data_IF_811973082867
#
_entry.id   IF_811973082867
#
_cell.length_a   1.000
_cell.length_b   1.000
_cell.length_c   1.000
_cell.angle_alpha   90.00
_cell.angle_beta   90.00
_cell.angle_gamma   90.00
#
_symmetry.space_group_name_H-M   'P 1'
#
loop_
_entity.id
_entity.type
_entity.pdbx_description
1 polymer ?
#
# COMPACT_ATOMS: atom_id res chain seq x y z
N UNK A 1 5.33 6.80 23.58
CA UNK A 1 5.83 7.36 23.04
C UNK A 1 4.97 7.78 21.99
N UNK A 2 5.52 9.12 21.30
CA UNK A 2 4.70 9.74 20.65
C UNK A 2 5.66 9.77 18.74
N UNK A 3 5.00 9.12 18.39
CA UNK A 3 5.75 8.95 17.06
C UNK A 3 6.59 9.99 16.17
N UNK A 4 7.37 10.73 16.22
CA UNK A 4 7.93 11.18 15.50
C UNK A 4 7.42 11.47 14.32
N UNK A 5 6.97 13.05 14.50
CA UNK A 5 6.33 13.69 12.87
C UNK A 5 4.64 13.53 12.51
N UNK A 6 4.18 13.38 13.73
CA UNK A 6 2.76 13.25 14.20
C UNK A 6 1.96 14.31 13.78
N UNK A 7 1.68 15.04 13.00
CA UNK A 7 0.56 16.15 13.24
C UNK A 7 -0.71 16.04 13.67
N UNK A 8 -1.33 16.96 14.78
CA UNK A 8 -2.39 16.32 15.48
C UNK A 8 -3.16 18.14 14.81
N UNK A 9 -4.75 17.40 13.92
CA UNK A 9 -5.71 18.53 13.60
C UNK A 9 -7.22 18.13 14.82
N UNK A 10 -7.09 18.87 16.14
CA UNK A 10 -8.17 18.63 16.50
C UNK A 10 -8.07 17.02 17.06
N UNK A 11 -9.24 15.67 16.41
CA UNK A 11 -9.12 14.62 16.49
C UNK A 11 -7.93 14.06 15.17
N UNK A 12 -8.47 14.91 14.16
CA UNK A 12 -7.98 13.78 13.35
C UNK A 12 -6.08 13.91 13.28
N UNK A 13 -5.65 13.06 13.28
CA UNK A 13 -4.19 12.75 13.30
C UNK A 13 -3.22 11.51 12.17
N UNK A 14 -2.45 12.62 11.60
CA UNK A 14 -1.75 12.67 10.12
C UNK A 14 -0.06 12.43 10.21
N UNK A 15 0.11 11.49 9.52
CA UNK A 15 1.32 11.31 9.37
C UNK A 15 1.85 11.94 7.77
N UNK A 16 2.29 13.25 7.68
CA UNK A 16 2.78 13.51 5.87
C UNK A 16 4.18 13.09 5.84
N UNK A 17 4.93 13.21 6.90
CA UNK A 17 6.71 12.89 6.28
C UNK A 17 6.71 11.71 5.78
N UNK A 18 6.74 11.80 4.33
CA UNK A 18 7.57 10.46 3.30
C UNK A 18 8.66 10.17 3.90
N UNK A 19 8.46 9.10 3.78
CA UNK A 19 9.62 7.86 4.28
C UNK A 19 9.81 8.04 5.98
N UNK A 20 8.85 8.01 6.79
CA UNK A 20 8.95 8.61 8.18
C UNK A 20 9.76 7.51 8.67
N UNK A 21 9.81 6.00 8.31
CA UNK A 21 10.14 4.89 8.65
C UNK A 21 11.80 5.20 8.56
N UNK A 22 12.15 5.48 7.20
CA UNK A 22 13.47 5.54 7.32
C UNK A 22 14.44 7.15 8.19
N UNK A 23 13.44 8.20 7.76
CA UNK A 23 13.76 9.67 8.44
C UNK A 23 14.15 9.44 10.03
N UNK A 24 13.42 8.27 10.60
CA UNK A 24 13.23 7.94 11.91
C UNK A 24 13.66 6.80 12.68
N UNK A 25 15.10 5.81 11.98
CA UNK A 25 15.44 5.05 11.97
C UNK A 25 16.29 5.19 13.10
N UNK A 26 16.86 6.38 12.94
CA UNK A 26 18.08 6.85 14.09
C UNK A 26 17.61 6.73 15.05
N UNK A 27 16.13 7.00 15.30
CA UNK A 27 15.48 6.87 16.97
C UNK A 27 14.94 5.31 17.40
N UNK A 28 15.07 4.46 16.56
CA UNK A 28 15.18 2.60 16.86
C UNK A 28 15.78 2.59 17.65
N UNK A 29 15.76 2.65 18.99
CA UNK A 29 16.69 1.91 19.67
C UNK A 29 16.04 0.44 19.86
N UNK A 30 15.32 -0.39 19.33
CA UNK A 30 15.26 -1.69 19.87
C UNK A 30 15.25 -2.81 18.48
N UNK A 31 15.92 -3.86 18.30
CA UNK A 31 15.64 -4.27 16.99
C UNK A 31 14.61 -5.09 16.86
N UNK A 32 13.77 -5.33 18.15
CA UNK A 32 12.22 -5.66 17.79
C UNK A 32 11.43 -4.46 17.13
N UNK A 33 11.58 -3.18 17.49
CA UNK A 33 10.81 -2.00 16.97
C UNK A 33 11.14 -1.99 15.53
N UNK A 34 12.69 -2.47 14.54
CA UNK A 34 13.25 -2.16 13.41
C UNK A 34 12.46 -3.12 13.32
N UNK A 35 12.14 -3.94 13.20
CA UNK A 35 11.83 -6.04 12.96
C UNK A 35 10.07 -5.25 12.27
N UNK A 36 9.90 -4.66 13.29
CA UNK A 36 8.15 -4.31 13.59
C UNK A 36 7.94 -3.20 12.44
N UNK A 37 8.68 -1.89 12.20
CA UNK A 37 8.31 -1.07 11.13
C UNK A 37 8.51 -1.67 10.06
N UNK A 38 9.46 -2.47 9.83
CA UNK A 38 9.77 -3.30 7.95
C UNK A 38 8.83 -3.95 8.16
N UNK A 39 8.27 -5.09 8.90
CA UNK A 39 7.15 -6.00 8.49
C UNK A 39 6.41 -4.95 7.90
N UNK A 40 5.70 -3.85 8.71
CA UNK A 40 4.75 -2.96 8.40
C UNK A 40 4.92 -2.07 7.14
N UNK A 41 5.47 -1.82 6.78
CA UNK A 41 6.28 -1.33 5.45
C UNK A 41 6.11 -2.69 4.56
N UNK A 42 6.15 -3.73 4.28
CA UNK A 42 5.64 -5.14 3.74
C UNK A 42 4.76 -5.24 4.14
N UNK A 43 3.67 -5.11 4.98
CA UNK A 43 2.42 -5.39 4.71
C UNK A 43 1.93 -4.39 3.86
N UNK A 44 2.14 -3.08 4.26
CA UNK A 44 1.47 -2.05 3.79
C UNK A 44 1.00 -2.32 2.01
N UNK A 45 2.97 -2.89 1.79
CA UNK A 45 2.70 -2.93 -0.38
C UNK A 45 1.83 -4.48 -0.42
N UNK A 46 1.70 -5.21 0.51
CA UNK A 46 1.00 -6.18 0.07
C UNK A 46 -0.55 -5.90 0.31
N UNK A 47 -0.85 -4.89 1.02
CA UNK A 47 -2.28 -4.62 1.84
C UNK A 47 -2.97 -5.00 0.31
N UNK A 48 -2.64 -3.85 -0.54
CA UNK A 48 -3.96 -3.43 -2.13
C UNK A 48 -3.55 -4.40 -3.28
N UNK A 49 -2.48 -5.12 -3.34
CA UNK A 49 -2.23 -5.89 -4.25
C UNK A 49 -3.44 -7.49 -4.77
N UNK A 50 -3.84 -7.72 -3.62
CA UNK A 50 -4.79 -9.11 -3.45
C UNK A 50 -5.62 -8.17 -4.87
N UNK A 51 -6.22 -7.12 -4.03
CA UNK A 51 -7.73 -6.49 -5.27
C UNK A 51 -6.98 -6.41 -6.50
N UNK A 52 -6.05 -5.45 -6.68
CA UNK A 52 -5.26 -4.89 -7.86
C UNK A 52 -4.90 -6.06 -8.74
N UNK A 53 -4.46 -7.40 -8.49
CA UNK A 53 -4.62 -8.74 -8.92
C UNK A 53 -6.24 -9.23 -9.49
N UNK A 54 -6.76 -9.04 -8.93
CA UNK A 54 -8.52 -9.62 -9.26
C UNK A 54 -8.93 -8.96 -10.45
N UNK A 55 -8.80 -7.18 -9.96
CA UNK A 55 -8.97 -6.13 -11.07
C UNK A 55 -8.66 -6.56 -12.22
N UNK A 56 -7.25 -6.86 -12.03
CA UNK A 56 -6.33 -7.29 -13.56
C UNK A 56 -6.79 -8.65 -14.29
N UNK A 57 -7.25 -9.25 -13.34
CA UNK A 57 -8.37 -10.51 -14.14
C UNK A 57 -9.57 -10.04 -14.95
N UNK A 58 -10.59 -9.24 -14.46
CA UNK A 58 -11.48 -8.55 -14.34
C UNK A 58 -11.98 -7.64 -15.94
N UNK A 59 -10.50 -6.63 -15.55
CA UNK A 59 -10.78 -5.59 -16.44
C UNK A 59 -9.51 -5.30 -17.17
N UNK A 60 -9.53 -5.98 -18.62
CA UNK A 60 -8.02 -5.75 -19.45
C UNK A 60 -8.06 -4.59 -19.67
N UNK A 61 -8.94 -3.15 -19.73
CA UNK A 61 -8.43 -2.27 -19.93
C UNK A 61 -7.44 -1.32 -18.71
N UNK A 62 -7.77 -2.05 -17.30
CA UNK A 62 -6.43 -1.71 -16.30
C UNK A 62 -5.06 -2.46 -16.96
N UNK A 63 -4.68 -3.13 -17.83
CA UNK A 63 -3.40 -3.93 -17.72
C UNK A 63 -2.60 -3.07 -18.48
N UNK A 64 -2.46 -1.71 -17.81
CA UNK A 64 -1.45 -0.41 -18.69
C UNK A 64 -0.90 0.18 -17.17
N UNK A 65 0.71 -0.18 -17.14
CA UNK A 65 1.28 0.45 -15.90
C UNK A 65 0.77 1.65 -15.53
N UNK A 66 0.55 2.95 -16.14
CA UNK A 66 0.18 4.28 -15.84
C UNK A 66 -1.85 4.05 -15.00
N UNK A 67 -1.90 3.69 -15.98
CA UNK A 67 -3.91 2.72 -15.41
C UNK A 67 -3.53 2.11 -14.05
N UNK A 68 -2.58 1.18 -13.98
CA UNK A 68 -2.18 0.52 -12.45
C UNK A 68 -1.99 1.56 -11.42
N UNK A 69 -0.81 2.13 -11.77
CA UNK A 69 -0.26 3.17 -10.82
C UNK A 69 -1.78 4.27 -10.29
N UNK A 70 -1.70 4.88 -11.13
CA UNK A 70 -3.21 5.50 -10.88
C UNK A 70 -4.61 5.17 -10.33
N UNK A 71 -5.01 3.88 -10.58
CA UNK A 71 -6.11 3.27 -9.68
C UNK A 71 -5.82 2.89 -8.70
N UNK A 72 -4.46 1.86 -8.59
CA UNK A 72 -3.50 2.02 -6.84
C UNK A 72 -3.54 2.76 -6.25
N UNK A 73 -3.18 4.16 -6.53
CA UNK A 73 -2.79 5.10 -5.83
C UNK A 73 -4.38 5.81 -5.65
N UNK A 74 -5.18 6.10 -6.53
CA UNK A 74 -6.75 6.43 -6.04
C UNK A 74 -7.15 5.62 -4.73
N UNK A 75 -7.20 4.32 -5.46
CA UNK A 75 -7.30 3.06 -4.19
C UNK A 75 -7.06 3.53 -2.71
N UNK A 76 -5.75 3.64 -2.69
CA UNK A 76 -5.19 3.93 -1.70
C UNK A 76 -5.36 5.29 -1.09
N UNK A 77 -5.32 6.12 -1.52
CA UNK A 77 -6.02 7.64 -0.70
C UNK A 77 -7.46 7.50 -0.44
N UNK A 78 -8.04 6.98 -1.02
CA UNK A 78 -9.45 6.87 -0.56
C UNK A 78 -9.58 5.66 0.48
N UNK A 79 -8.83 4.56 0.44
CA UNK A 79 -8.95 3.84 2.30
C UNK A 79 -8.32 4.63 2.94
N UNK A 80 -7.36 5.57 3.05
CA UNK A 80 -6.82 6.54 4.15
C UNK A 80 -7.73 7.66 4.12
N UNK A 81 -8.55 8.33 2.97
CA UNK A 81 -9.65 9.16 3.35
C UNK A 81 -10.29 8.54 4.55
N UNK A 82 -11.18 7.51 4.20
CA UNK A 82 -11.98 6.35 4.65
C UNK A 82 -11.41 6.16 6.18
N UNK A 83 -10.45 5.83 6.44
CA UNK A 83 -9.57 5.79 7.26
C UNK A 83 -10.16 7.25 8.48
N UNK A 84 -9.87 8.11 7.86
CA UNK A 84 -9.98 9.05 8.84
C UNK A 84 -11.78 9.53 9.21
N UNK A 85 -12.48 9.40 8.32
CA UNK A 85 -13.67 9.54 8.41
C UNK A 85 -14.21 8.81 9.14
N UNK A 86 -13.90 7.29 9.58
CA UNK A 86 -14.23 6.08 10.39
C UNK A 86 -13.40 6.54 11.68
N UNK A 87 -12.47 6.81 11.68
CA UNK A 87 -11.91 8.05 13.17
C UNK A 87 -12.56 8.98 13.81
N UNK A 88 -13.20 10.29 13.11
CA UNK A 88 -14.17 10.71 13.37
C UNK A 88 -15.53 10.18 13.57
N UNK A 89 -15.83 9.44 13.14
CA UNK A 89 -17.58 8.69 13.31
C UNK A 89 -17.06 8.00 14.81
N UNK A 90 -16.40 6.91 14.81
CA UNK A 90 -16.30 5.72 15.50
C UNK A 90 -15.35 5.84 16.73
N UNK A 91 -13.79 6.80 16.75
CA UNK A 91 -12.82 6.44 17.48
C UNK A 91 -11.67 5.40 17.42
N UNK A 92 -11.94 5.26 15.56
CA UNK A 92 -10.66 4.23 15.67
C UNK A 92 -10.09 4.10 15.84
N UNK A 93 -9.10 5.43 15.88
CA UNK A 93 -7.59 5.36 16.80
C UNK A 93 -6.62 5.07 15.42
N UNK A 94 -7.16 5.77 14.11
CA UNK A 94 -6.27 5.73 13.31
C UNK A 94 -5.74 6.96 12.58
N UNK A 95 -4.80 7.06 11.88
CA UNK A 95 -3.87 7.82 11.57
C UNK A 95 -3.60 7.71 10.23
N UNK A 96 -3.42 8.83 9.45
CA UNK A 96 -3.38 8.65 8.13
C UNK A 96 -1.93 9.01 7.54
N UNK A 97 -1.49 7.86 7.07
CA UNK A 97 -0.20 8.02 6.56
C UNK A 97 0.32 7.82 5.26
N UNK A 98 1.19 9.06 4.89
CA UNK A 98 1.20 9.40 3.19
C UNK A 98 2.30 8.34 3.09
N UNK A 99 2.98 7.55 3.84
CA UNK A 99 3.29 6.36 3.40
C UNK A 99 2.92 5.27 2.87
N UNK A 100 1.37 5.08 3.24
CA UNK A 100 0.34 4.24 3.47
C UNK A 100 0.17 4.45 1.67
N UNK A 101 -0.04 5.87 1.23
CA UNK A 101 -0.39 5.88 -0.32
C UNK A 101 0.52 5.23 -1.48
N UNK A 102 2.31 5.58 -1.16
CA UNK A 102 2.87 4.99 -1.86
C UNK A 102 3.46 3.31 -2.26
N UNK A 103 3.63 3.13 -0.61
CA UNK A 103 3.29 1.84 -0.31
C UNK A 103 2.25 0.76 -1.38
N UNK A 104 1.11 0.87 -0.44
CA UNK A 104 0.44 0.46 -1.62
C UNK A 104 0.37 0.26 -3.09
N UNK A 105 0.40 1.88 -3.59
CA UNK A 105 0.63 1.68 -5.03
C UNK A 105 1.75 1.29 -5.69
N UNK A 106 2.68 0.81 -4.62
CA UNK A 106 4.06 -0.23 -5.32
C UNK A 106 3.48 -1.53 -4.83
N UNK A 107 2.43 -1.94 -4.17
CA UNK A 107 1.49 -3.26 -4.24
C UNK A 107 1.04 -3.53 -5.62
N UNK A 108 0.23 -2.09 -5.76
CA UNK A 108 -0.94 -2.57 -6.99
C UNK A 108 0.65 -2.65 -8.44
N UNK A 109 1.46 -2.27 -8.12
CA UNK A 109 2.66 -2.31 -9.34
C UNK A 109 2.96 -3.67 -9.10
N UNK A 110 3.08 -4.36 -8.27
CA UNK A 110 4.00 -5.85 -7.92
C UNK A 110 2.58 -6.82 -8.41
N UNK A 111 1.60 -6.73 -8.22
CA UNK A 111 0.56 -7.15 -8.49
C UNK A 111 0.68 -7.38 -10.31
N UNK A 112 0.63 -6.41 -11.08
CA UNK A 112 0.66 -6.41 -12.53
C UNK A 112 1.73 -7.14 -12.40
N UNK A 113 2.74 -7.10 -12.16
CA UNK A 113 4.37 -7.77 -12.47
C UNK A 113 3.76 -9.16 -12.09
N UNK A 114 3.51 -9.82 -10.92
CA UNK A 114 2.69 -10.89 -10.73
C UNK A 114 1.16 -12.15 -12.01
N UNK A 115 0.83 -10.57 -12.29
CA UNK A 115 -0.08 -10.69 -13.12
C UNK A 115 0.01 -11.26 -14.07
N UNK A 116 1.27 -10.25 -14.93
CA UNK A 116 1.79 -10.99 -16.38
C UNK A 116 2.86 -11.74 -16.22
N UNK A 117 3.12 -12.22 -15.69
CA UNK A 117 4.16 -13.54 -15.09
C UNK A 117 3.07 -14.80 -15.02
N UNK A 118 2.38 -14.49 -14.20
CA UNK A 118 1.02 -15.79 -14.52
C UNK A 118 0.35 -16.08 -15.65
N UNK A 119 -0.04 -15.19 -16.41
CA UNK A 119 -0.21 -15.09 -18.11
C UNK A 119 1.07 -15.61 -18.79
N UNK A 120 2.05 -15.33 -19.13
CA UNK A 120 3.20 -15.49 -19.53
C UNK A 120 3.17 -17.29 -19.37
N UNK A 121 3.15 -17.79 -17.95
CA UNK A 121 3.49 -18.67 -17.41
C UNK A 121 2.50 -19.81 -18.40
N UNK A 122 1.25 -18.91 -18.39
CA UNK A 122 0.12 -19.96 -18.76
C UNK A 122 0.07 -20.16 -20.31
N UNK A 123 0.29 -19.43 -20.80
CA UNK A 123 0.61 -19.02 -22.37
C UNK A 123 1.51 -20.26 -23.09
N UNK A 124 2.78 -20.41 -22.28
CA UNK A 124 3.97 -21.08 -22.65
C UNK A 124 3.41 -22.61 -22.16
N UNK A 125 2.51 -22.99 -21.55
CA UNK A 125 1.91 -24.34 -21.22
C UNK A 125 1.28 -24.74 -21.87
N UNK A 126 0.33 -23.78 -22.85
CA UNK A 126 -0.56 -24.25 -23.84
C UNK A 126 -0.11 -24.17 -25.46
N UNK A 127 0.63 -23.74 -26.13
CA UNK A 127 1.62 -23.34 -26.79
C UNK A 127 2.51 -24.47 -26.84
N UNK A 128 2.92 -24.93 -25.68
CA UNK A 128 4.23 -26.33 -26.08
C UNK A 128 3.15 -27.70 -25.65
N UNK A 129 2.32 -27.71 -26.01
CA UNK A 129 1.63 -29.09 -25.57
C UNK A 129 0.93 -28.90 -26.99
N UNK A 130 1.15 -28.62 -28.35
CA UNK A 130 1.31 -29.13 -29.01
C UNK A 130 2.37 -29.67 -30.19
#
# INVERSE_FOLDING_TARGET
METPGIQQFGRIVVLLIPFNSLVNLGQITSFFQLIKVFVQNIMNIFLLSPLIFQLLWLFPNLRNTKRVLSVSFVISLFIECTQILLDILIDANRVFEIDDLWTNTLGGYLAFLLYKTCVSHWKDKFLTSK
#
